data_IF_284793265664
#
_entry.id   IF_284793265664
#
_cell.length_a   1.000
_cell.length_b   1.000
_cell.length_c   1.000
_cell.angle_alpha   90.00
_cell.angle_beta   90.00
_cell.angle_gamma   90.00
#
_symmetry.space_group_name_H-M   'P 1'
#
loop_
_entity.id
_entity.type
_entity.pdbx_description
1 polymer ?
#
# COMPACT_ATOMS: atom_id res chain seq x y z
N UNK A 1 9.60 3.86 -15.90
CA UNK A 1 9.46 4.64 -14.29
C UNK A 1 9.67 3.44 -13.91
N UNK A 2 9.42 2.70 -13.89
CA UNK A 2 10.00 1.91 -12.53
C UNK A 2 11.40 1.28 -12.62
N UNK A 3 12.23 0.46 -12.08
CA UNK A 3 13.38 0.18 -11.53
C UNK A 3 13.58 -1.90 -12.42
N UNK A 4 14.99 -1.57 -12.78
CA UNK A 4 14.82 -3.24 -12.97
C UNK A 4 15.04 -4.12 -11.81
N UNK A 5 14.85 -5.17 -11.37
CA UNK A 5 14.66 -6.22 -10.27
C UNK A 5 16.08 -7.13 -10.70
N UNK A 6 16.96 -7.33 -9.75
CA UNK A 6 18.07 -8.01 -10.00
C UNK A 6 17.61 -9.60 -9.97
N UNK A 7 18.14 -9.94 -11.43
CA UNK A 7 17.91 -11.49 -11.81
C UNK A 7 16.70 -12.02 -11.81
N UNK A 8 15.88 -11.18 -12.06
CA UNK A 8 14.05 -10.72 -12.81
C UNK A 8 14.02 -10.39 -14.58
N UNK A 9 14.35 -11.36 -15.66
CA UNK A 9 14.30 -10.43 -17.09
C UNK A 9 12.90 -10.13 -17.13
N UNK A 10 12.42 -9.32 -17.83
CA UNK A 10 11.64 -8.44 -18.08
C UNK A 10 10.74 -8.08 -17.36
N UNK A 11 10.98 -7.63 -16.24
CA UNK A 11 9.82 -7.38 -15.21
C UNK A 11 10.45 -5.86 -13.91
N UNK A 12 9.63 -4.61 -14.30
CA UNK A 12 9.79 -3.68 -13.70
C UNK A 12 9.47 -3.92 -12.28
N UNK A 13 9.85 -3.17 -10.97
CA UNK A 13 9.01 -2.85 -10.32
C UNK A 13 9.27 -1.36 -9.85
N UNK A 14 8.46 -0.56 -8.68
CA UNK A 14 8.75 0.52 -8.16
C UNK A 14 7.79 1.78 -8.88
N UNK A 15 9.04 3.21 -9.15
CA UNK A 15 8.01 3.69 -9.57
C UNK A 15 6.63 4.95 -8.87
N UNK A 16 6.86 6.21 -9.03
CA UNK A 16 5.73 6.99 -8.37
C UNK A 16 4.39 7.23 -9.36
N UNK A 17 2.86 7.06 -8.91
CA UNK A 17 1.84 7.78 -9.73
C UNK A 17 1.50 8.55 -8.83
N UNK A 18 1.27 9.69 -9.20
CA UNK A 18 0.08 11.10 -8.93
C UNK A 18 -1.29 11.19 -9.30
N UNK A 19 -2.43 11.17 -8.86
CA UNK A 19 -3.25 11.46 -9.54
C UNK A 19 -4.45 12.04 -8.81
N UNK A 20 -4.63 12.89 -9.54
CA UNK A 20 -6.30 13.39 -8.23
C UNK A 20 -7.47 12.70 -7.88
N UNK A 21 -7.18 11.32 -8.25
CA UNK A 21 -8.12 10.50 -8.31
C UNK A 21 -7.79 8.84 -8.24
N UNK A 22 -7.51 7.77 -7.73
CA UNK A 22 -6.94 6.95 -8.22
C UNK A 22 -8.14 5.45 -7.92
N UNK A 23 -8.22 4.39 -9.06
CA UNK A 23 -9.10 3.22 -8.84
C UNK A 23 -8.47 2.50 -7.77
N UNK A 24 -9.29 2.09 -6.64
CA UNK A 24 -8.85 1.22 -5.96
C UNK A 24 -8.28 0.17 -6.16
N UNK A 25 -8.54 -0.61 -7.43
CA UNK A 25 -7.97 -1.73 -8.46
C UNK A 25 -6.38 -1.14 -8.53
N UNK A 26 -6.43 -0.26 -8.79
CA UNK A 26 -5.57 0.19 -9.95
C UNK A 26 -4.20 0.72 -8.20
N UNK A 27 -4.94 1.24 -7.41
CA UNK A 27 -4.31 1.52 -6.37
C UNK A 27 -3.22 0.38 -5.59
N UNK A 28 -4.13 -0.49 -5.56
CA UNK A 28 -3.49 -1.77 -5.14
C UNK A 28 -2.24 -2.56 -5.78
N UNK A 29 -2.40 -2.39 -6.93
CA UNK A 29 -1.76 -3.08 -7.92
C UNK A 29 -0.61 -2.53 -8.27
N UNK A 30 -0.71 -0.97 -7.93
CA UNK A 30 0.66 -0.73 -8.25
C UNK A 30 1.45 -0.61 -6.70
N UNK A 31 1.03 -0.62 -5.45
CA UNK A 31 1.53 -0.76 -3.89
C UNK A 31 1.68 -2.35 -4.15
N UNK A 32 1.25 -3.50 -4.50
CA UNK A 32 2.00 -5.28 -4.47
C UNK A 32 3.15 -5.04 -5.52
N UNK A 33 3.31 -4.28 -6.80
CA UNK A 33 4.38 -4.07 -7.23
C UNK A 33 5.31 -3.32 -7.00
N UNK A 34 5.21 -2.30 -5.61
CA UNK A 34 6.46 -1.63 -5.32
C UNK A 34 6.80 -0.35 -5.54
N UNK A 35 5.54 0.27 -6.62
CA UNK A 35 5.25 1.94 -6.65
C UNK A 35 4.57 2.45 -5.56
N UNK A 36 4.80 3.98 -5.51
CA UNK A 36 4.16 5.11 -4.43
C UNK A 36 3.07 5.47 -5.68
N UNK A 37 2.06 5.00 -5.38
CA UNK A 37 0.64 5.95 -5.53
C UNK A 37 0.28 7.16 -4.81
N UNK A 38 -0.24 8.13 -5.15
CA UNK A 38 -0.41 9.12 -4.08
C UNK A 38 -1.60 10.13 -4.86
N UNK A 39 -2.77 10.18 -4.10
CA UNK A 39 -3.57 11.07 -4.27
C UNK A 39 -3.40 12.50 -4.00
N UNK A 40 -3.27 13.51 -4.85
CA UNK A 40 -3.01 14.38 -4.28
C UNK A 40 -3.81 15.41 -5.93
N UNK A 41 -3.70 16.73 -5.16
CA UNK A 41 -4.20 18.00 -7.06
C UNK A 41 -2.95 18.04 -7.70
N UNK A 42 -3.22 17.78 -8.71
CA UNK A 42 -2.29 17.25 -9.65
C UNK A 42 -2.79 19.09 -11.26
N UNK A 43 -3.71 19.56 -10.60
CA UNK A 43 -3.72 20.65 -11.53
C UNK A 43 -3.10 21.80 -11.82
N UNK A 44 -1.62 21.84 -10.48
CA UNK A 44 -0.87 22.42 -11.25
C UNK A 44 0.69 22.25 -11.53
N UNK A 45 0.56 20.91 -12.12
CA UNK A 45 1.41 20.07 -12.51
C UNK A 45 1.51 19.55 -13.85
N UNK A 46 2.22 20.22 -14.59
CA UNK A 46 2.42 19.92 -16.11
C UNK A 46 2.95 18.98 -16.78
N UNK A 47 2.83 18.64 -18.31
CA UNK A 47 3.64 17.98 -18.71
C UNK A 47 5.23 18.45 -18.78
N UNK A 48 6.50 17.87 -18.30
CA UNK A 48 8.20 18.40 -18.58
C UNK A 48 8.09 19.13 -17.25
N UNK A 49 7.63 19.24 -16.19
CA UNK A 49 7.63 19.96 -14.85
C UNK A 49 8.53 18.75 -14.00
N UNK A 50 9.58 19.61 -13.46
CA UNK A 50 10.94 18.75 -12.31
C UNK A 50 9.92 19.38 -11.11
N UNK A 51 9.67 17.85 -10.57
CA UNK A 51 8.97 18.54 -9.29
C UNK A 51 9.94 17.68 -7.76
N UNK A 52 9.83 17.84 -6.75
CA UNK A 52 10.34 17.29 -5.43
C UNK A 52 9.37 16.80 -4.66
N UNK A 53 8.92 15.23 -4.46
CA UNK A 53 7.96 14.84 -3.51
C UNK A 53 8.71 14.16 -2.33
N UNK A 54 7.80 14.77 -1.31
CA UNK A 54 8.66 14.49 -0.02
C UNK A 54 7.49 13.65 0.82
N UNK A 55 7.67 12.17 0.78
CA UNK A 55 6.89 11.62 0.89
C UNK A 55 6.18 11.26 2.78
N UNK A 56 7.26 12.25 3.69
CA UNK A 56 7.17 12.09 4.90
C UNK A 56 6.62 13.34 5.39
N UNK A 57 6.63 14.55 4.69
CA UNK A 57 6.55 16.35 4.75
C UNK A 57 4.91 16.03 4.20
N UNK A 58 4.30 15.10 3.55
CA UNK A 58 3.02 15.10 2.57
C UNK A 58 3.04 16.20 1.59
N UNK A 59 4.64 16.98 0.63
CA UNK A 59 4.58 17.94 0.02
C UNK A 59 4.99 17.67 -1.23
N UNK A 60 4.98 18.32 -2.55
CA UNK A 60 4.93 18.51 -3.50
C UNK A 60 5.15 19.76 -4.03
N UNK A 61 6.53 19.93 -4.13
CA UNK A 61 7.23 21.19 -4.54
C UNK A 61 8.19 21.54 -6.31
N UNK A 62 8.28 22.26 -6.62
CA UNK A 62 8.70 22.51 -7.83
C UNK A 62 9.89 22.34 -7.61
N UNK A 63 10.83 21.90 -8.55
CA UNK A 63 12.26 21.94 -8.04
C UNK A 63 13.16 23.12 -7.96
N UNK A 64 12.69 24.27 -9.05
CA UNK A 64 13.36 25.08 -9.43
C UNK A 64 13.08 26.76 -8.82
N UNK A 65 11.80 26.36 -8.31
CA UNK A 65 11.20 27.37 -7.65
C UNK A 65 11.14 27.61 -5.90
N UNK A 66 11.07 26.14 -6.03
CA UNK A 66 10.95 25.37 -4.40
C UNK A 66 9.29 25.86 -3.43
N UNK A 67 8.81 26.60 -4.61
CA UNK A 67 7.36 26.81 -4.23
C UNK A 67 6.16 25.21 -4.14
N UNK A 68 5.52 25.83 -3.04
CA UNK A 68 4.56 24.06 -2.03
C UNK A 68 3.30 24.10 -3.78
N UNK A 69 3.75 23.05 -4.65
CA UNK A 69 2.26 23.41 -5.74
C UNK A 69 1.28 22.85 -5.43
N UNK A 70 1.33 21.52 -3.98
CA UNK A 70 0.23 20.42 -3.49
C UNK A 70 0.90 19.95 -2.02
N UNK A 71 -0.35 19.46 -1.27
CA UNK A 71 0.11 18.80 -0.02
C UNK A 71 -1.23 17.85 -0.01
N UNK A 72 -0.37 16.59 0.27
CA UNK A 72 -1.13 15.05 0.27
C UNK A 72 -0.77 14.17 1.49
N UNK A 73 -1.47 13.40 1.79
CA UNK A 73 -1.38 12.09 2.90
C UNK A 73 -1.60 10.99 2.18
N UNK A 74 -0.95 10.36 2.99
CA UNK A 74 -0.67 9.15 2.36
C UNK A 74 -1.75 8.06 3.13
N UNK A 75 -2.23 7.56 2.35
CA UNK A 75 -3.67 6.59 2.57
C UNK A 75 -3.15 5.56 4.16
N UNK A 76 -1.68 5.30 3.93
CA UNK A 76 -1.13 4.71 5.46
C UNK A 76 0.22 4.85 5.70
N UNK A 77 0.81 4.28 6.62
CA UNK A 77 2.23 4.70 6.87
C UNK A 77 2.89 4.14 6.47
N UNK A 78 2.18 2.66 6.29
CA UNK A 78 2.79 1.32 5.88
C UNK A 78 2.88 1.72 4.61
N UNK A 79 2.94 2.60 3.46
CA UNK A 79 3.28 2.43 2.26
C UNK A 79 4.76 2.69 1.89
N UNK A 80 5.15 3.16 3.46
CA UNK A 80 6.87 3.63 3.13
C UNK A 80 7.56 2.06 3.34
N UNK A 81 7.27 1.29 4.18
CA UNK A 81 7.41 -0.29 4.37
C UNK A 81 7.31 -1.22 3.21
N UNK A 82 6.35 -0.73 2.48
CA UNK A 82 6.21 -1.73 1.34
C UNK A 82 7.02 -1.02 -0.12
N UNK A 83 7.34 0.01 -0.30
CA UNK A 83 8.08 0.40 -1.48
C UNK A 83 9.29 0.48 -0.98
N UNK A 84 9.83 0.41 0.29
CA UNK A 84 11.24 -0.35 0.75
C UNK A 84 11.16 -1.58 0.75
N UNK A 85 10.19 -2.35 0.68
CA UNK A 85 10.32 -4.01 0.44
C UNK A 85 10.27 -4.24 -0.86
N UNK A 86 10.07 -3.32 -2.25
CA UNK A 86 9.37 -3.50 -3.36
C UNK A 86 8.22 -4.31 -3.32
N UNK A 87 7.23 -3.91 -3.02
CA UNK A 87 6.13 -4.34 -2.28
C UNK A 87 5.35 -4.68 -1.45
N UNK A 88 4.20 -4.88 -1.33
CA UNK A 88 2.86 -5.07 -0.32
C UNK A 88 3.24 -6.29 -0.20
N UNK A 89 3.36 -7.22 -0.93
CA UNK A 89 3.20 -8.63 -1.24
C UNK A 89 4.45 -9.12 -0.84
N UNK A 90 5.89 -8.84 -1.17
CA UNK A 90 6.98 -9.40 -0.32
C UNK A 90 6.90 -8.52 0.98
N UNK A 91 6.57 -7.26 1.47
CA UNK A 91 6.45 -6.97 3.00
C UNK A 91 5.93 -8.20 3.47
N UNK A 92 4.66 -8.11 3.44
CA UNK A 92 3.97 -9.32 4.12
C UNK A 92 4.67 -10.79 4.10
N UNK A 93 5.04 -10.92 3.45
CA UNK A 93 6.08 -12.59 3.36
C UNK A 93 7.28 -12.82 4.48
N UNK A 94 7.99 -11.10 3.91
CA UNK A 94 8.95 -10.72 4.71
C UNK A 94 8.65 -10.60 6.64
N UNK A 95 7.83 -9.83 6.89
CA UNK A 95 7.36 -9.68 7.96
C UNK A 95 7.06 -10.99 8.63
N UNK A 96 5.79 -11.85 7.98
CA UNK A 96 5.74 -12.98 8.68
C UNK A 96 6.68 -14.14 8.91
N UNK A 97 7.89 -14.12 7.88
CA UNK A 97 9.35 -15.03 8.04
C UNK A 97 9.75 -13.98 9.25
N UNK A 98 9.76 -13.15 9.34
CA UNK A 98 10.38 -12.39 10.68
C UNK A 98 9.90 -12.98 12.24
N UNK A 99 8.46 -12.82 12.09
CA UNK A 99 7.71 -13.19 13.35
C UNK A 99 7.95 -14.61 13.66
N UNK A 100 7.53 -15.37 12.61
CA UNK A 100 7.99 -16.83 12.89
C UNK A 100 9.36 -17.06 13.46
N UNK A 101 10.31 -16.52 12.94
CA UNK A 101 12.03 -16.37 13.18
C UNK A 101 11.84 -15.92 14.69
N UNK A 102 11.16 -14.66 15.38
CA UNK A 102 11.50 -14.58 16.31
C UNK A 102 10.74 -15.41 17.68
N UNK A 103 9.01 -15.99 17.35
CA UNK A 103 8.36 -16.54 18.06
C UNK A 103 9.32 -18.21 18.07
N UNK A 104 10.31 -18.55 17.53
CA UNK A 104 11.28 -19.48 17.55
C UNK A 104 12.55 -19.43 18.23
N UNK A 105 12.83 -18.50 18.23
CA UNK A 105 13.95 -17.57 19.27
C UNK A 105 13.34 -17.27 20.65
N UNK A 106 12.27 -17.65 20.72
CA UNK A 106 11.46 -16.94 22.54
C UNK A 106 11.63 -14.90 22.30
N UNK A 107 11.63 -14.72 21.10
CA UNK A 107 11.89 -13.05 21.33
C UNK A 107 11.07 -12.52 21.10
N UNK A 108 10.61 -11.07 21.95
CA UNK A 108 9.46 -10.27 22.01
C UNK A 108 8.93 -9.68 20.61
N UNK A 109 7.85 -9.39 19.75
CA UNK A 109 7.37 -8.59 18.68
C UNK A 109 8.16 -7.50 18.09
N UNK A 110 8.39 -7.84 16.76
CA UNK A 110 9.52 -6.76 16.07
C UNK A 110 8.97 -5.02 16.43
N UNK A 111 9.77 -3.93 16.57
CA UNK A 111 9.66 -2.53 16.47
C UNK A 111 9.87 -2.18 15.25
N UNK A 112 10.25 -3.45 14.29
CA UNK A 112 11.23 -2.46 12.96
C UNK A 112 10.09 -2.25 11.67
N UNK A 113 9.32 -2.44 12.00
CA UNK A 113 8.04 -2.48 10.83
C UNK A 113 6.84 -1.55 11.44
N UNK A 114 6.59 -0.66 10.74
CA UNK A 114 5.48 0.02 11.45
C UNK A 114 4.35 -0.81 10.46
N UNK A 115 3.63 -0.82 12.33
CA UNK A 115 2.72 -0.85 12.59
C UNK A 115 1.07 -0.64 11.85
N UNK A 116 -0.26 -0.90 11.35
CA UNK A 116 -1.05 -0.38 10.98
C UNK A 116 -1.86 0.18 11.99
N UNK A 117 -2.26 1.04 11.72
CA UNK A 117 -3.03 2.43 12.76
C UNK A 117 -4.65 1.40 13.19
N UNK A 118 -4.41 1.61 14.70
CA UNK A 118 -5.29 1.15 15.75
C UNK A 118 -6.55 1.88 15.73
N UNK A 119 -7.44 1.34 14.91
CA UNK A 119 -8.74 1.67 14.98
C UNK A 119 -9.66 1.92 15.73
N UNK A 120 -10.13 3.24 16.39
CA UNK A 120 -10.99 3.54 17.34
C UNK A 120 -11.68 2.81 18.07
N UNK A 121 -11.47 2.10 19.23
CA UNK A 121 -13.17 1.22 19.65
C UNK A 121 -14.30 1.97 19.27
N UNK A 122 -14.62 1.23 19.05
CA UNK A 122 -16.63 1.35 19.01
C UNK A 122 -17.28 0.27 19.39
N UNK A 123 -18.61 0.70 20.34
CA UNK A 123 -19.63 -0.38 20.93
C UNK A 123 -20.24 -0.51 19.59
N UNK A 124 -20.56 0.50 18.81
CA UNK A 124 -21.40 0.04 17.64
C UNK A 124 -21.39 -1.08 17.14
N UNK A 125 -22.58 -1.64 16.29
CA UNK A 125 -22.80 -2.98 15.90
C UNK A 125 -21.53 -2.80 14.44
N UNK A 126 -21.93 -4.28 13.96
CA UNK A 126 -20.73 -4.35 12.66
C UNK A 126 -21.59 -4.42 11.50
N UNK A 127 -21.44 -3.74 10.44
CA UNK A 127 -22.55 -4.44 8.86
C UNK A 127 -21.78 -5.68 8.47
N UNK A 128 -22.69 -5.81 7.64
CA UNK A 128 -22.88 -7.21 7.19
C UNK A 128 -21.28 -7.65 6.12
N UNK A 129 -20.87 -7.17 5.65
CA UNK A 129 -19.76 -7.26 5.06
C UNK A 129 -18.44 -6.46 6.41
N UNK A 130 -18.54 -6.12 7.30
CA UNK A 130 -17.28 -5.99 8.32
C UNK A 130 -17.63 -7.54 9.17
N UNK A 131 -19.06 -8.02 9.14
CA UNK A 131 -19.28 -9.33 9.89
C UNK A 131 -18.57 -10.55 8.90
N UNK A 132 -18.47 -10.37 7.77
CA UNK A 132 -18.08 -11.07 6.44
C UNK A 132 -16.82 -11.52 6.42
N UNK A 133 -15.70 -10.06 6.36
CA UNK A 133 -14.61 -10.02 6.57
C UNK A 133 -13.87 -10.50 8.04
N UNK A 134 -14.58 -10.01 9.27
CA UNK A 134 -14.23 -10.51 10.26
C UNK A 134 -14.02 -11.90 10.34
N UNK A 135 -15.19 -12.46 10.48
CA UNK A 135 -15.57 -13.97 9.74
C UNK A 135 -14.14 -15.07 9.31
N UNK A 136 -14.27 -14.15 8.31
CA UNK A 136 -12.88 -15.07 7.68
C UNK A 136 -11.35 -14.66 8.11
N UNK A 137 -11.45 -13.52 9.42
CA UNK A 137 -10.24 -13.52 9.62
C UNK A 137 -9.96 -13.94 11.61
N UNK A 138 -11.21 -14.86 11.62
CA UNK A 138 -11.45 -15.85 13.20
C UNK A 138 -11.52 -14.57 14.42
N UNK A 139 -12.19 -13.37 13.67
CA UNK A 139 -13.03 -12.47 14.74
C UNK A 139 -14.39 -12.00 14.30
N UNK A 140 -15.14 -11.09 15.05
CA UNK A 140 -16.42 -10.85 15.59
C UNK A 140 -16.64 -9.50 14.48
N UNK A 141 -15.57 -8.66 14.26
CA UNK A 141 -15.86 -7.61 12.39
C UNK A 141 -14.93 -7.42 12.40
N UNK A 142 -14.45 -6.66 11.18
CA UNK A 142 -13.38 -5.95 11.04
C UNK A 142 -14.25 -4.49 10.88
N UNK A 143 -12.97 -3.21 11.52
CA UNK A 143 -13.72 -2.07 11.48
C UNK A 143 -13.26 -1.35 9.86
N UNK A 144 -13.52 -0.23 9.48
CA UNK A 144 -12.79 0.83 8.44
C UNK A 144 -11.69 1.14 8.90
N UNK A 145 -10.32 1.29 7.91
CA UNK A 145 -9.24 1.19 8.36
C UNK A 145 -8.50 0.16 9.23
N UNK A 146 -9.10 -0.50 9.30
CA UNK A 146 -8.23 -2.18 10.05
C UNK A 146 -7.22 -2.37 8.61
N UNK A 147 -6.61 -3.07 9.00
CA UNK A 147 -5.24 -4.26 8.30
C UNK A 147 -5.98 -5.20 9.02
N UNK A 148 -6.43 -6.71 7.73
CA UNK A 148 -6.97 -7.85 8.00
C UNK A 148 -6.52 -8.22 6.94
N UNK A 149 -5.85 -9.49 7.16
CA UNK A 149 -5.87 -10.83 6.52
C UNK A 149 -6.64 -12.01 6.35
N UNK A 150 -8.24 -11.53 5.57
CA UNK A 150 -9.11 -12.76 5.56
C UNK A 150 -8.43 -14.28 5.09
N UNK A 151 -8.75 -14.65 5.33
CA UNK A 151 -9.02 -16.01 4.68
C UNK A 151 -9.81 -16.54 3.23
N UNK A 152 -9.18 -16.98 2.00
CA UNK A 152 -9.30 -16.55 1.56
C UNK A 152 -10.12 -17.91 0.57
N UNK A 153 -11.35 -18.22 0.73
CA UNK A 153 -12.29 -19.31 0.26
C UNK A 153 -12.05 -19.54 -0.66
N UNK A 154 -12.39 -18.66 -2.25
CA UNK A 154 -12.37 -19.02 -3.85
C UNK A 154 -12.11 -17.98 -4.44
N UNK A 155 -11.63 -18.42 -5.14
CA UNK A 155 -11.11 -17.30 -6.09
C UNK A 155 -10.82 -17.54 -7.48
N UNK A 156 -11.35 -16.80 -8.24
CA UNK A 156 -11.69 -16.64 -9.87
C UNK A 156 -10.95 -16.08 -10.63
N UNK A 157 -10.61 -16.94 -11.82
CA UNK A 157 -9.31 -16.65 -12.71
C UNK A 157 -10.36 -16.22 -14.17
N UNK A 158 -10.55 -15.34 -14.93
CA UNK A 158 -11.60 -15.12 -16.13
C UNK A 158 -10.50 -15.62 -17.25
N UNK A 159 -11.07 -15.63 -18.16
CA UNK A 159 -10.23 -15.98 -19.45
C UNK A 159 -10.30 -14.47 -20.08
N UNK A 160 -9.35 -13.39 -20.64
CA UNK A 160 -9.42 -12.52 -21.35
C UNK A 160 -9.92 -13.23 -23.04
N UNK A 161 -10.83 -12.85 -23.80
CA UNK A 161 -11.26 -13.23 -25.13
C UNK A 161 -10.28 -12.74 -25.97
N UNK A 162 -9.24 -12.69 -26.71
CA UNK A 162 -8.29 -12.87 -27.54
C UNK A 162 -8.60 -11.35 -28.35
N UNK A 163 -7.89 -10.27 -27.89
CA UNK A 163 -8.03 -9.28 -28.45
C UNK A 163 -7.37 -9.61 -30.34
N UNK A 164 -8.43 -8.78 -31.51
CA UNK A 164 -8.23 -9.50 -32.70
C UNK A 164 -7.22 -9.24 -33.12
#
# INVERSE_FOLDING_TARGET
MGDDIPHVPNKRGGGLCLGGKIAPIFFNTMEDAGALPIEVDVSNLNMGDVIDVYPYKGEVRNHETGELLATFELKTDVLIDEVRAGGRIPLIIGRGLTTKAREALGLPHSDVFRQAKDVAESDRGFSLAQKMVGRACGVKGIRPGAYCEPKMTSVGSGHRPDDP
#
